data_IF_175049780486
#
_entry.id   IF_175049780486
#
_cell.length_a   1.000
_cell.length_b   1.000
_cell.length_c   1.000
_cell.angle_alpha   90.00
_cell.angle_beta   90.00
_cell.angle_gamma   90.00
#
_symmetry.space_group_name_H-M   'P 1'
#
loop_
_entity.id
_entity.type
_entity.pdbx_description
1 polymer ?
#
# COMPACT_ATOMS: atom_id res chain seq x y z
N UNK A 1 3.08 -29.47 -9.36
CA UNK A 1 2.09 -28.85 -7.95
C UNK A 1 2.04 -27.68 -7.90
N UNK A 2 0.80 -27.00 -7.65
CA UNK A 2 0.74 -25.45 -7.20
C UNK A 2 1.31 -25.34 -6.01
N UNK A 3 1.89 -23.75 -6.20
CA UNK A 3 2.50 -22.92 -5.01
C UNK A 3 1.54 -21.86 -4.44
N UNK A 4 1.70 -21.53 -3.46
CA UNK A 4 1.02 -20.44 -2.86
C UNK A 4 1.86 -20.13 -1.54
N UNK A 5 2.09 -19.19 -1.56
CA UNK A 5 2.65 -18.40 -0.18
C UNK A 5 2.54 -16.78 0.20
N UNK A 6 2.26 -16.19 0.99
CA UNK A 6 2.81 -15.35 1.60
C UNK A 6 4.07 -14.45 1.74
N UNK A 7 4.32 -13.44 0.48
CA UNK A 7 5.18 -12.31 0.11
C UNK A 7 5.45 -11.31 0.86
N UNK A 8 5.99 -10.83 1.94
CA UNK A 8 5.98 -10.02 2.99
C UNK A 8 7.00 -9.30 2.35
N UNK A 9 6.92 -7.57 2.19
CA UNK A 9 7.43 -6.85 2.06
C UNK A 9 7.74 -5.82 3.20
N UNK A 10 9.10 -5.50 3.85
CA UNK A 10 9.38 -4.93 5.09
C UNK A 10 10.43 -3.77 4.45
N UNK A 11 10.71 -3.03 5.85
CA UNK A 11 12.00 -2.07 5.13
C UNK A 11 11.70 -0.71 6.06
N UNK A 12 12.50 0.11 6.05
CA UNK A 12 12.60 1.50 6.58
C UNK A 12 11.62 2.06 5.34
N UNK A 13 11.32 3.37 5.89
CA UNK A 13 10.19 4.45 5.20
C UNK A 13 10.93 5.00 3.78
N UNK A 14 9.92 5.03 2.81
CA UNK A 14 10.82 5.57 1.14
C UNK A 14 11.17 4.80 0.81
N UNK A 15 12.18 3.46 1.22
CA UNK A 15 13.11 2.83 0.50
C UNK A 15 12.67 1.83 -0.79
N UNK A 16 10.81 2.42 -1.22
CA UNK A 16 10.42 2.43 -2.29
C UNK A 16 9.46 0.64 -2.46
N UNK A 17 9.05 0.09 -1.11
CA UNK A 17 8.50 -1.04 -0.93
C UNK A 17 6.92 -0.94 -1.66
N UNK A 18 5.88 0.14 -1.56
CA UNK A 18 4.83 -0.06 -2.46
C UNK A 18 5.23 0.36 -3.82
N UNK A 19 6.40 0.69 -4.48
CA UNK A 19 6.83 0.70 -5.88
C UNK A 19 6.92 -0.40 -6.18
N UNK A 20 7.88 -1.25 -5.12
CA UNK A 20 8.02 -2.44 -5.51
C UNK A 20 6.69 -3.45 -5.72
N UNK A 21 6.33 -3.62 -4.92
CA UNK A 21 4.76 -4.43 -4.34
C UNK A 21 4.08 -3.76 -5.77
N UNK A 22 3.67 -2.80 -6.19
CA UNK A 22 2.90 -2.48 -7.64
C UNK A 22 3.65 -3.16 -9.03
N UNK A 23 4.94 -2.75 -8.77
CA UNK A 23 5.67 -3.94 -10.11
C UNK A 23 5.44 -5.14 -10.13
N UNK A 24 5.77 -5.75 -8.68
CA UNK A 24 5.46 -7.39 -9.11
C UNK A 24 4.09 -7.70 -9.12
N UNK A 25 3.41 -6.66 -8.52
CA UNK A 25 1.68 -7.08 -9.04
C UNK A 25 1.28 -6.99 -9.86
N UNK A 26 2.03 -5.57 -11.07
CA UNK A 26 1.17 -5.37 -12.29
C UNK A 26 0.40 -4.05 -12.05
N UNK A 27 -0.18 -4.00 -10.99
CA UNK A 27 -1.21 -3.22 -10.47
C UNK A 27 -1.36 -2.09 -9.25
N UNK A 28 -1.47 -1.01 -9.50
CA UNK A 28 -1.49 0.23 -8.81
C UNK A 28 -2.07 -0.03 -7.28
N UNK A 29 -1.83 -0.82 -6.34
CA UNK A 29 -2.13 -0.91 -5.44
C UNK A 29 -2.75 -0.51 -4.20
N UNK A 30 -0.98 -0.21 -3.96
CA UNK A 30 0.04 1.09 -3.06
C UNK A 30 -0.18 2.34 -3.80
N UNK A 31 -0.49 3.55 -3.04
CA UNK A 31 -0.13 5.13 -3.48
C UNK A 31 1.35 4.87 -2.81
N UNK A 32 2.24 5.80 -3.37
CA UNK A 32 3.48 5.88 -3.76
C UNK A 32 3.69 7.44 -3.73
N UNK A 33 4.51 8.15 -2.61
CA UNK A 33 4.72 9.06 -2.43
C UNK A 33 6.06 9.40 -1.72
N UNK A 34 7.05 10.58 -2.00
CA UNK A 34 8.35 10.61 -0.86
C UNK A 34 7.97 11.24 0.54
N UNK A 35 6.71 11.21 0.97
CA UNK A 35 6.75 11.55 2.23
C UNK A 35 6.37 10.04 2.64
N UNK A 36 7.09 10.24 4.27
CA UNK A 36 7.07 9.49 5.58
C UNK A 36 5.63 8.57 5.08
N UNK A 37 5.01 7.64 6.25
CA UNK A 37 3.80 7.30 6.48
C UNK A 37 2.91 7.28 5.10
N UNK A 38 3.34 7.01 4.29
CA UNK A 38 2.52 6.95 2.94
C UNK A 38 1.64 5.85 2.78
N UNK A 39 2.26 4.47 3.27
CA UNK A 39 1.53 3.77 3.44
C UNK A 39 1.30 3.52 5.05
N UNK A 40 0.06 3.21 5.69
CA UNK A 40 -0.83 3.38 6.79
C UNK A 40 -1.39 2.10 6.94
N UNK A 41 -1.38 1.10 5.99
CA UNK A 41 -2.29 -0.03 6.69
C UNK A 41 -1.79 -0.74 5.97
N UNK A 42 -1.58 -2.69 6.82
CA UNK A 42 -0.83 -3.63 6.07
C UNK A 42 -2.10 -3.81 4.44
N UNK A 43 -1.49 -3.98 3.36
CA UNK A 43 -2.31 -4.00 1.90
C UNK A 43 -2.01 -5.36 1.71
N UNK A 44 -2.81 -6.09 0.92
CA UNK A 44 -2.41 -7.39 -0.21
C UNK A 44 -2.51 -7.29 -1.40
N UNK A 45 -2.02 -7.57 -1.86
CA UNK A 45 -1.77 -7.43 -3.74
C UNK A 45 -1.69 -9.03 -4.30
N UNK A 46 -3.13 -9.67 -4.75
CA UNK A 46 -2.92 -11.28 -4.95
C UNK A 46 -2.27 -11.26 -6.70
N UNK A 47 -1.28 -12.21 -6.84
CA UNK A 47 -1.10 -12.43 -8.13
C UNK A 47 -1.42 -13.90 -8.52
N UNK A 48 -1.96 -14.39 -9.29
CA UNK A 48 -2.49 -15.87 -10.01
C UNK A 48 -1.77 -15.86 -11.19
N UNK A 49 -1.82 -17.34 -11.38
CA UNK A 49 -1.10 -17.86 -12.32
C UNK A 49 -1.69 -19.75 -12.35
N UNK A 50 -1.14 -19.90 -13.72
CA UNK A 50 -1.81 -21.33 -13.54
C UNK A 50 -1.36 -22.63 -12.76
N UNK A 51 -0.37 -22.45 -11.86
CA UNK A 51 0.44 -23.34 -11.28
C UNK A 51 0.71 -22.59 -9.76
N UNK A 52 0.73 -20.93 -9.12
CA UNK A 52 0.69 -20.74 -8.35
C UNK A 52 -0.17 -19.05 -8.05
N UNK A 53 0.10 -18.84 -6.88
CA UNK A 53 -0.70 -17.92 -6.29
C UNK A 53 0.32 -17.22 -5.06
N UNK A 54 0.33 -15.54 -5.62
CA UNK A 54 1.47 -15.19 -4.51
C UNK A 54 0.81 -13.88 -3.99
N UNK A 55 0.70 -13.82 -2.28
CA UNK A 55 0.07 -13.01 -1.70
C UNK A 55 1.02 -12.09 -1.21
N UNK A 56 1.16 -10.75 -2.06
CA UNK A 56 2.22 -9.91 -1.55
C UNK A 56 1.35 -8.73 -0.50
N UNK A 57 2.30 -8.47 0.62
CA UNK A 57 1.88 -7.76 1.76
C UNK A 57 2.51 -6.46 1.81
N UNK A 58 2.21 -5.65 1.33
CA UNK A 58 2.79 -4.08 1.49
C UNK A 58 2.84 -3.38 2.81
N UNK A 59 3.87 -3.06 3.62
CA UNK A 59 3.51 -2.53 5.05
C UNK A 59 3.89 -1.47 5.03
N UNK A 60 3.31 -0.83 6.09
CA UNK A 60 4.04 0.95 6.04
C UNK A 60 5.79 0.58 6.56
N UNK A 61 6.32 1.56 6.58
CA UNK A 61 7.53 1.80 6.67
C UNK A 61 7.95 1.34 8.14
N UNK A 62 9.43 1.12 8.91
CA UNK A 62 9.59 0.92 10.25
C UNK A 62 10.16 2.13 10.52
N UNK A 63 9.39 2.59 11.41
CA UNK A 63 9.80 4.00 12.27
C UNK A 63 9.97 3.86 14.17
N UNK A 64 10.19 4.78 14.62
CA UNK A 64 10.06 4.74 16.38
C UNK A 64 8.78 5.49 16.50
N UNK A 65 7.77 5.01 16.69
CA UNK A 65 6.61 5.62 17.45
C UNK A 65 6.66 6.82 17.98
N UNK A 66 5.73 7.83 18.22
CA UNK A 66 5.87 8.94 18.88
C UNK A 66 4.03 8.94 19.04
N UNK A 67 3.80 8.40 18.66
CA UNK A 67 1.75 8.68 18.85
C UNK A 67 1.29 6.73 18.37
N UNK A 68 0.09 7.18 19.12
CA UNK A 68 -0.76 5.85 18.69
C UNK A 68 -0.83 4.64 17.49
N UNK A 69 -1.41 6.07 16.67
CA UNK A 69 -1.40 5.20 15.23
C UNK A 69 0.00 4.87 14.79
N UNK A 70 1.44 5.32 14.96
CA UNK A 70 2.33 5.01 14.64
C UNK A 70 2.64 3.25 15.23
N UNK A 71 2.63 3.40 16.20
CA UNK A 71 2.40 2.44 17.16
C UNK A 71 1.97 0.89 16.01
N UNK A 72 0.44 1.07 15.81
CA UNK A 72 -0.18 0.06 14.96
C UNK A 72 0.40 0.26 13.59
N UNK A 73 0.80 1.28 12.88
CA UNK A 73 1.71 0.88 11.74
C UNK A 73 2.90 0.02 11.85
N UNK A 74 3.41 0.00 13.05
CA UNK A 74 4.73 -0.64 13.45
C UNK A 74 4.08 -2.20 13.76
N UNK A 75 2.98 -2.45 14.05
CA UNK A 75 2.18 -3.97 14.26
C UNK A 75 2.64 -4.36 13.11
N UNK A 76 2.00 -4.27 12.12
CA UNK A 76 1.26 -4.11 10.90
C UNK A 76 2.62 -4.49 10.52
N UNK A 77 3.42 -3.97 10.47
CA UNK A 77 5.37 -4.21 9.96
C UNK A 77 5.72 -5.63 10.83
N UNK A 78 5.49 -5.83 12.35
CA UNK A 78 5.94 -6.75 12.85
C UNK A 78 5.13 -8.03 12.40
N UNK A 79 3.59 -8.05 12.29
CA UNK A 79 2.41 -8.84 12.25
C UNK A 79 3.53 -9.72 10.64
N UNK A 80 4.04 -8.95 9.87
CA UNK A 80 4.60 -9.30 8.85
C UNK A 80 5.56 -10.44 8.81
N UNK A 81 6.11 -9.95 9.62
CA UNK A 81 7.60 -10.48 9.61
C UNK A 81 7.25 -12.65 10.50
N UNK A 82 5.94 -12.22 11.26
CA UNK A 82 5.41 -13.63 11.45
C UNK A 82 4.67 -15.24 10.63
N UNK A 83 3.91 -14.14 9.46
CA UNK A 83 3.08 -14.68 8.60
C UNK A 83 3.91 -14.91 7.00
N UNK A 84 5.48 -14.90 6.84
CA UNK A 84 5.47 -14.70 5.68
C UNK A 84 6.32 -16.19 5.77
N UNK A 85 6.10 -16.63 4.36
CA UNK A 85 6.58 -17.43 3.81
C UNK A 85 7.60 -17.17 2.76
N UNK A 86 7.82 -16.16 2.37
CA UNK A 86 8.60 -15.29 1.86
C UNK A 86 8.95 -13.75 2.29
N UNK A 87 10.42 -13.34 2.91
CA UNK A 87 10.35 -12.01 3.14
C UNK A 87 11.28 -11.19 2.66
N UNK A 88 10.91 -9.91 2.08
CA UNK A 88 11.36 -9.11 1.24
C UNK A 88 11.85 -7.97 2.09
N UNK A 89 12.93 -7.83 2.33
CA UNK A 89 13.75 -6.63 3.77
C UNK A 89 14.27 -5.52 2.45
N UNK A 90 13.38 -4.72 2.22
CA UNK A 90 13.90 -3.59 0.83
C UNK A 90 14.68 -2.61 1.91
N UNK A 91 15.72 -2.15 1.58
CA UNK A 91 16.79 -1.71 1.71
C UNK A 91 16.83 -0.22 0.12
N UNK A 92 17.66 0.86 0.33
CA UNK A 92 17.65 1.39 -1.10
C UNK A 92 18.97 1.85 -1.01
N UNK A 93 19.79 2.48 -1.93
CA UNK A 93 21.52 2.82 -2.24
C UNK A 93 21.74 4.09 -1.26
N UNK A 94 20.76 4.77 -0.36
CA UNK A 94 21.19 5.58 1.04
C UNK A 94 20.57 4.76 2.12
N UNK A 95 20.23 4.42 2.65
CA UNK A 95 19.66 3.82 3.41
C UNK A 95 20.88 3.40 4.30
N UNK A 96 21.25 2.78 5.56
CA UNK A 96 22.19 2.32 6.54
C UNK A 96 20.98 1.60 7.36
N UNK A 97 21.96 0.26 7.89
CA UNK A 97 21.41 -0.91 9.18
C UNK A 97 21.46 0.05 9.99
N UNK A 98 22.27 0.96 10.54
CA UNK A 98 21.96 1.56 11.57
C UNK A 98 20.29 2.20 12.29
N UNK A 99 19.74 2.64 10.71
CA UNK A 99 18.24 3.46 11.44
C UNK A 99 17.48 2.59 12.18
N UNK A 100 17.42 1.41 11.77
CA UNK A 100 16.36 0.55 12.74
C UNK A 100 16.70 -1.04 12.62
N UNK A 101 17.85 -0.74 13.78
CA UNK A 101 18.97 -2.48 14.16
C UNK A 101 17.85 -3.02 14.61
N UNK A 102 17.37 -2.78 15.91
CA UNK A 102 16.36 -3.19 16.36
C UNK A 102 15.21 -4.53 15.41
N UNK A 103 14.73 -3.85 14.33
CA UNK A 103 13.84 -4.19 13.31
C UNK A 103 14.77 -5.27 12.27
N UNK A 104 16.06 -5.20 11.95
CA UNK A 104 17.01 -5.68 11.20
C UNK A 104 17.34 -6.38 11.99
N UNK A 105 17.71 -6.63 13.30
CA UNK A 105 18.44 -8.06 14.13
C UNK A 105 17.41 -9.19 14.31
N UNK A 106 15.77 -8.57 14.21
CA UNK A 106 14.36 -9.40 14.06
C UNK A 106 14.53 -10.55 12.60
N UNK A 107 14.90 -9.77 11.25
CA UNK A 107 15.08 -10.32 10.23
C UNK A 107 16.35 -11.08 9.94
N UNK A 108 17.41 -10.81 10.86
CA UNK A 108 19.03 -11.64 10.95
C UNK A 108 18.02 -12.86 11.13
N UNK A 109 17.50 -12.76 13.04
CA UNK A 109 17.22 -14.05 13.24
C UNK A 109 16.29 -15.14 12.70
N UNK A 110 15.28 -14.01 12.01
CA UNK A 110 14.16 -15.17 10.92
C UNK A 110 14.87 -15.72 10.01
N UNK A 111 16.28 -15.35 9.31
CA UNK A 111 17.13 -16.12 8.19
C UNK A 111 17.90 -16.54 9.02
N UNK A 112 18.32 -16.57 10.50
CA UNK A 112 19.55 -17.63 10.49
C UNK A 112 18.47 -18.74 11.41
N UNK A 113 17.51 -18.42 11.73
CA UNK A 113 16.29 -20.05 12.04
C UNK A 113 16.00 -20.50 10.98
N UNK A 114 15.74 -19.82 10.04
CA UNK A 114 15.16 -20.74 7.96
C UNK A 114 16.47 -21.54 8.02
N UNK A 115 17.86 -21.11 8.08
CA UNK A 115 19.08 -21.61 7.91
C UNK A 115 19.26 -22.58 8.59
N UNK A 116 19.10 -22.53 9.66
CA UNK A 116 19.30 -24.05 10.85
C UNK A 116 18.28 -25.31 10.91
N UNK A 117 17.09 -24.69 10.24
CA UNK A 117 16.07 -25.82 10.08
C UNK A 117 16.18 -26.26 8.56
N UNK A 118 17.11 -26.17 7.95
CA UNK A 118 17.62 -26.72 6.93
C UNK A 118 15.97 -26.40 5.67
N UNK A 119 16.21 -24.67 5.78
CA UNK A 119 15.39 -24.02 5.27
C UNK A 119 13.69 -24.15 5.17
N UNK A 120 13.26 -24.85 6.22
CA UNK A 120 11.53 -24.76 6.68
C UNK A 120 10.89 -23.45 6.89
N UNK A 121 12.19 -22.27 7.58
CA UNK A 121 11.31 -21.30 7.72
C UNK A 121 11.11 -20.28 6.30
N UNK A 122 10.83 -19.14 6.59
CA UNK A 122 11.22 -17.88 5.42
C UNK A 122 12.15 -17.85 5.01
N UNK A 123 12.00 -17.88 3.33
CA UNK A 123 13.31 -17.23 2.40
C UNK A 123 13.38 -16.03 2.55
N UNK A 124 14.55 -15.59 2.54
CA UNK A 124 14.76 -13.90 3.26
C UNK A 124 15.60 -13.43 1.49
N UNK A 125 14.98 -12.52 1.05
CA UNK A 125 15.35 -11.35 -0.29
C UNK A 125 16.05 -10.41 0.60
N UNK A 126 17.18 -10.00 0.64
CA UNK A 126 17.41 -8.32 0.54
C UNK A 126 17.21 -7.84 -0.44
N UNK A 127 16.76 -6.76 -0.75
CA UNK A 127 16.33 -6.25 -1.97
C UNK A 127 16.91 -4.70 -2.13
N UNK A 128 18.15 -4.51 -2.67
CA UNK A 128 18.65 -2.97 -2.69
C UNK A 128 17.82 -2.12 -3.97
N UNK A 129 17.04 -1.48 -3.42
CA UNK A 129 16.25 -0.56 -4.40
C UNK A 129 16.64 0.34 -4.75
N UNK A 130 16.17 1.18 -5.98
CA UNK A 130 17.15 2.06 -6.35
C UNK A 130 18.18 2.15 -7.17
N UNK A 131 18.86 1.39 -7.68
CA UNK A 131 19.69 1.41 -8.27
C UNK A 131 20.22 2.31 -9.54
N UNK A 132 19.27 2.88 -10.18
CA UNK A 132 18.86 3.57 -10.98
C UNK A 132 19.67 5.05 -10.41
N UNK A 133 20.03 5.12 -9.10
CA UNK A 133 20.34 6.36 -8.45
C UNK A 133 21.79 6.37 -8.14
N UNK A 134 22.43 4.82 -8.36
CA UNK A 134 24.16 5.06 -7.89
C UNK A 134 24.84 4.76 -9.36
N UNK A 135 26.20 4.56 -9.17
CA UNK A 135 26.99 3.98 -9.74
C UNK A 135 27.32 2.27 -9.68
N UNK A 136 27.84 1.86 -9.97
CA UNK A 136 28.50 -0.13 -10.28
C UNK A 136 29.09 0.15 -9.17
N UNK A 137 30.49 0.78 -9.21
CA UNK A 137 31.11 0.49 -8.11
C UNK A 137 30.56 0.48 -6.54
N UNK A 138 29.73 1.54 -6.38
CA UNK A 138 29.25 1.45 -5.55
C UNK A 138 28.02 0.70 -5.29
N UNK A 139 27.01 0.25 -6.14
CA UNK A 139 26.50 -1.18 -5.95
C UNK A 139 27.24 -2.38 -5.01
N UNK A 140 28.43 -2.52 -5.79
CA UNK A 140 29.19 -3.80 -5.25
C UNK A 140 29.91 -3.54 -4.48
N UNK A 141 30.16 -2.19 -3.57
CA UNK A 141 30.13 -2.08 -2.10
C UNK A 141 29.34 -2.19 -1.36
N UNK A 142 28.15 -1.81 -1.36
CA UNK A 142 26.75 -2.13 -1.39
C UNK A 142 26.42 -3.49 -0.80
N UNK A 143 26.45 -4.18 -1.90
CA UNK A 143 25.92 -5.84 -1.88
C UNK A 143 27.06 -5.93 -0.87
N UNK A 144 28.59 -6.04 -1.21
CA UNK A 144 29.23 -6.49 0.40
C UNK A 144 28.79 -6.36 1.85
N UNK A 145 28.73 -5.25 1.86
CA UNK A 145 28.44 -4.68 3.17
C UNK A 145 27.19 -5.78 3.47
N UNK A 146 26.39 -5.32 2.69
CA UNK A 146 24.63 -6.11 3.13
C UNK A 146 24.73 -7.52 3.18
N UNK A 147 25.73 -8.25 2.46
CA UNK A 147 26.19 -10.23 2.55
C UNK A 147 27.09 -10.05 4.43
N UNK A 148 27.45 -8.87 4.50
CA UNK A 148 28.14 -9.21 5.86
C UNK A 148 26.86 -8.82 7.04
N UNK A 149 26.15 -8.00 6.47
CA UNK A 149 25.26 -7.81 7.71
C UNK A 149 23.84 -8.65 7.51
N UNK A 150 24.05 -9.73 6.74
CA UNK A 150 22.58 -10.36 6.67
C UNK A 150 23.38 -11.82 5.45
N UNK A 151 24.26 -12.44 5.90
CA UNK A 151 24.81 -13.36 5.63
C UNK A 151 23.85 -14.53 4.48
N UNK A 152 22.98 -14.61 5.72
CA UNK A 152 21.58 -15.70 4.94
C UNK A 152 20.89 -15.63 3.93
N UNK A 153 20.72 -13.89 3.52
CA UNK A 153 20.11 -13.65 2.64
C UNK A 153 20.11 -13.56 1.17
N UNK A 154 19.28 -13.64 0.28
CA UNK A 154 19.91 -13.53 -0.90
C UNK A 154 19.69 -12.45 -1.31
N UNK A 155 20.91 -11.40 -1.76
CA UNK A 155 20.59 -10.33 -2.28
C UNK A 155 20.12 -9.90 -3.91
N UNK A 156 19.00 -9.21 -4.06
CA UNK A 156 18.66 -8.56 -5.54
C UNK A 156 18.27 -7.26 -5.33
N UNK A 157 20.45 -6.86 -6.05
CA UNK A 157 19.65 -5.06 -6.51
C UNK A 157 18.71 -5.33 -7.47
N UNK A 158 17.76 -4.36 -7.22
CA UNK A 158 16.64 -3.80 -8.51
C UNK A 158 16.48 -2.22 -8.31
N UNK A 159 15.25 -1.81 -9.77
CA UNK A 159 15.16 -0.85 -9.48
C UNK A 159 13.81 -0.89 -9.93
N UNK A 160 12.80 -0.66 -8.71
CA UNK A 160 11.31 -0.89 -8.86
C UNK A 160 10.73 0.23 -9.93
N UNK A 161 11.05 1.52 -10.04
CA UNK A 161 10.89 2.56 -10.41
C UNK A 161 11.19 2.09 -12.46
N UNK A 162 12.73 1.56 -12.84
CA UNK A 162 12.79 1.65 -13.81
C UNK A 162 12.35 0.25 -14.34
N UNK A 163 11.79 -0.55 -13.56
CA UNK A 163 11.88 -2.05 -13.68
C UNK A 163 12.53 -3.25 -13.94
N UNK A 164 14.05 -2.34 -13.33
CA UNK A 164 15.00 -3.38 -14.00
C UNK A 164 15.49 -4.35 -12.74
N UNK A 165 15.69 -5.47 -12.89
CA UNK A 165 15.84 -6.76 -12.12
C UNK A 165 14.20 -7.23 -11.55
N UNK A 166 12.87 -6.69 -11.64
CA UNK A 166 11.56 -7.11 -10.90
C UNK A 166 10.88 -8.15 -11.63
N UNK A 167 11.26 -8.45 -13.02
CA UNK A 167 10.94 -10.12 -13.53
C UNK A 167 12.08 -11.14 -12.74
N UNK A 168 12.94 -11.15 -12.62
CA UNK A 168 13.81 -11.85 -12.07
C UNK A 168 13.74 -12.35 -11.11
N UNK A 169 13.56 -11.21 -9.97
CA UNK A 169 13.29 -11.07 -8.64
C UNK A 169 11.65 -12.02 -8.17
N UNK A 170 10.46 -11.98 -9.23
CA UNK A 170 9.86 -12.23 -9.65
C UNK A 170 9.82 -13.63 -9.71
N UNK A 171 10.44 -14.24 -10.65
CA UNK A 171 11.00 -15.80 -10.76
C UNK A 171 11.45 -16.39 -9.99
N UNK A 172 12.19 -15.66 -9.13
CA UNK A 172 12.55 -16.06 -7.59
C UNK A 172 12.28 -16.29 -6.75
N UNK A 173 11.23 -15.13 -6.34
CA UNK A 173 10.07 -15.56 -5.39
C UNK A 173 8.90 -16.70 -5.95
N UNK A 174 8.72 -16.43 -6.83
CA UNK A 174 7.74 -17.86 -7.61
C UNK A 174 8.32 -19.32 -7.10
N UNK A 175 9.64 -19.37 -7.29
CA UNK A 175 10.66 -20.47 -6.71
C UNK A 175 10.54 -20.76 -5.61
N UNK A 176 10.55 -19.94 -4.81
CA UNK A 176 10.76 -20.17 -3.30
C UNK A 176 9.28 -20.00 -2.45
N UNK A 177 8.52 -20.00 -2.93
CA UNK A 177 7.14 -20.51 -2.73
C UNK A 177 7.04 -21.98 -1.95
N UNK A 178 6.47 -22.42 -1.09
CA UNK A 178 5.91 -23.81 -0.44
C UNK A 178 5.08 -24.37 -1.96
N UNK A 179 4.73 -25.43 -1.55
CA UNK A 179 3.65 -25.95 -2.01
C UNK A 179 2.36 -25.99 -1.79
N UNK A 180 1.30 -25.68 -1.77
CA UNK A 180 0.19 -24.87 -1.36
C UNK A 180 -0.58 -24.95 -2.23
N UNK A 181 -1.87 -25.37 -1.79
CA UNK A 181 -3.34 -24.57 -2.19
C UNK A 181 -3.85 -23.45 -2.55
N UNK A 182 -4.52 -22.60 -3.64
CA UNK A 182 -4.55 -21.07 -3.06
C UNK A 182 -5.24 -20.66 -1.81
N UNK A 183 -4.88 -19.33 -1.25
CA UNK A 183 -5.82 -18.88 -0.41
C UNK A 183 -6.50 -18.25 -0.97
N UNK A 184 -6.54 -17.16 -1.90
CA UNK A 184 -7.89 -16.50 -2.44
C UNK A 184 -8.33 -16.87 -3.71
N UNK A 185 -9.31 -16.49 -4.18
CA UNK A 185 -10.18 -16.85 -5.16
C UNK A 185 -9.33 -16.48 -6.56
N UNK A 186 -9.47 -17.28 -7.60
CA UNK A 186 -7.75 -16.77 -8.77
C UNK A 186 -8.51 -15.65 -9.45
N UNK A 187 -9.73 -14.68 -9.56
CA UNK A 187 -10.15 -13.53 -10.06
C UNK A 187 -9.89 -11.97 -9.22
N UNK A 188 -9.28 -12.54 -7.34
CA UNK A 188 -9.29 -12.14 -6.32
C UNK A 188 -7.82 -11.59 -6.38
N UNK A 189 -8.11 -9.72 -6.51
CA UNK A 189 -6.91 -9.01 -6.75
C UNK A 189 -5.83 -8.74 -5.34
N UNK A 190 -7.43 -8.57 -4.53
CA UNK A 190 -6.67 -7.59 -3.29
C UNK A 190 -7.97 -8.21 -2.06
N UNK A 191 -7.74 -8.07 -0.92
CA UNK A 191 -8.54 -8.42 0.34
C UNK A 191 -8.98 -7.05 0.89
N UNK A 192 -8.78 -5.90 -0.17
CA UNK A 192 -9.66 -4.09 0.41
C UNK A 192 -10.65 -4.37 -0.06
N UNK A 193 -11.77 -3.46 -0.26
CA UNK A 193 -12.94 -2.80 -1.29
C UNK A 193 -12.64 -1.70 -1.46
N UNK A 194 -12.81 -1.65 -2.46
CA UNK A 194 -13.45 -0.43 -3.55
C UNK A 194 -13.26 1.07 -2.81
N UNK A 195 -14.11 0.84 -2.03
CA UNK A 195 -14.09 2.07 -1.11
C UNK A 195 -12.33 2.52 -0.56
N UNK A 196 -11.65 1.85 -0.13
CA UNK A 196 -10.10 1.48 0.70
C UNK A 196 -9.26 2.36 -0.23
N UNK A 197 -9.47 1.79 -1.56
CA UNK A 197 -8.66 2.87 -2.30
C UNK A 197 -8.71 4.13 -2.97
N UNK A 198 -10.10 4.26 -2.85
CA UNK A 198 -10.78 5.92 -3.24
C UNK A 198 -10.18 6.85 -1.73
N UNK A 199 -10.18 6.17 -0.37
CA UNK A 199 -9.75 7.13 0.62
C UNK A 199 -8.23 6.72 0.78
N UNK A 200 -7.40 5.82 -0.47
CA UNK A 200 -6.32 6.01 0.17
C UNK A 200 -5.65 7.19 -1.76
N UNK A 201 -6.54 7.18 -2.99
CA UNK A 201 -6.31 8.11 -3.57
C UNK A 201 -6.21 9.34 -3.05
N UNK A 202 -7.44 9.83 -2.58
CA UNK A 202 -7.71 10.95 -1.95
C UNK A 202 -6.39 11.65 -0.84
N UNK A 203 -6.25 10.38 -0.25
CA UNK A 203 -5.28 10.83 0.91
C UNK A 203 -4.20 10.73 0.39
N UNK A 204 -3.36 10.33 -1.05
CA UNK A 204 -2.23 10.48 -1.98
C UNK A 204 -2.31 11.95 -2.46
N UNK A 205 -3.61 12.35 -2.94
CA UNK A 205 -3.48 14.14 -3.36
C UNK A 205 -2.68 14.75 -1.87
N UNK A 206 -3.51 14.73 -0.81
CA UNK A 206 -3.45 15.43 0.32
C UNK A 206 -2.07 15.44 0.43
N UNK A 207 -0.81 14.16 0.32
CA UNK A 207 0.40 14.12 0.76
C UNK A 207 1.53 15.19 -0.24
N UNK A 208 0.67 15.27 -1.62
CA UNK A 208 1.18 15.55 -2.59
C UNK A 208 0.98 17.03 -2.51
N UNK A 209 0.11 17.58 -2.09
CA UNK A 209 -0.52 18.60 -2.20
C UNK A 209 -0.06 20.18 -1.00
N UNK A 210 -0.11 18.92 0.50
CA UNK A 210 0.19 19.94 1.71
C UNK A 210 1.76 19.28 2.05
N UNK A 211 2.15 20.30 3.02
CA UNK A 211 3.38 20.06 3.92
C UNK A 211 3.53 19.86 5.21
N UNK A 212 4.11 19.79 5.61
CA UNK A 212 4.94 20.32 7.09
C UNK A 212 3.59 19.03 8.08
N UNK A 213 2.97 19.44 9.25
CA UNK A 213 2.12 18.54 9.77
C UNK A 213 0.98 18.05 9.17
N UNK A 214 0.45 18.56 7.87
CA UNK A 214 -1.06 18.60 7.35
C UNK A 214 -1.02 16.79 6.68
N UNK A 215 0.12 16.41 6.54
CA UNK A 215 -0.16 15.24 5.54
C UNK A 215 -0.53 14.37 6.95
N UNK A 216 0.10 14.33 7.63
CA UNK A 216 0.45 12.97 8.81
C UNK A 216 -1.26 13.53 9.82
N UNK A 217 -1.93 14.11 9.88
CA UNK A 217 -2.80 14.95 11.06
C UNK A 217 -3.79 14.52 9.97
N UNK A 218 -4.41 14.20 8.87
CA UNK A 218 -5.33 13.68 8.17
C UNK A 218 -5.86 12.20 8.04
N UNK A 219 -7.38 12.02 8.09
CA UNK A 219 -7.77 10.72 8.04
C UNK A 219 -8.82 11.08 6.67
N UNK A 220 -9.18 9.87 5.59
CA UNK A 220 -10.24 10.14 4.55
C UNK A 220 -10.92 8.94 4.92
N UNK A 221 -12.58 8.81 4.62
CA UNK A 221 -13.19 8.04 4.89
C UNK A 221 -14.31 8.16 3.87
N UNK A 222 -14.90 7.31 3.09
CA UNK A 222 -15.60 7.58 1.86
C UNK A 222 -17.29 7.00 2.60
N UNK A 223 -17.93 8.21 2.83
CA UNK A 223 -19.48 8.12 3.28
C UNK A 223 -20.33 7.19 2.93
N UNK A 224 -20.29 7.70 1.22
CA UNK A 224 -21.18 6.60 0.06
C UNK A 224 -20.10 6.68 -0.94
N UNK A 225 -20.75 5.40 -1.35
CA UNK A 225 -19.75 5.28 -2.64
C UNK A 225 -21.38 3.93 -3.26
N UNK A 226 -21.49 4.58 -4.44
CA UNK A 226 -22.95 4.06 -5.27
C UNK A 226 -22.26 3.93 -6.35
N UNK A 227 -22.32 2.72 -7.22
CA UNK A 227 -22.10 2.28 -8.94
C UNK A 227 -23.34 2.41 -9.12
N UNK A 228 -23.62 3.00 -10.45
CA UNK A 228 -25.05 3.01 -10.97
C UNK A 228 -25.31 2.24 -11.47
N UNK A 229 -24.34 1.09 -12.33
CA UNK A 229 -24.29 0.28 -13.22
C UNK A 229 -24.56 -1.25 -12.15
N UNK A 230 -24.16 -1.30 -11.54
CA UNK A 230 -24.24 -2.93 -10.53
C UNK A 230 -25.80 -2.71 -9.96
N UNK A 231 -26.33 -1.29 -9.71
CA UNK A 231 -27.81 -0.86 -9.17
C UNK A 231 -28.43 -1.50 -10.58
N UNK A 232 -27.96 -1.24 -11.70
CA UNK A 232 -29.06 -1.57 -12.77
C UNK A 232 -29.13 -3.39 -13.27
N UNK A 233 -27.94 -4.10 -12.52
CA UNK A 233 -28.51 -5.23 -12.50
C UNK A 233 -29.49 -6.24 -11.47
N UNK A 234 -29.94 -5.16 -10.94
CA UNK A 234 -31.44 -5.56 -10.03
C UNK A 234 -31.91 -5.49 -10.42
N UNK A 235 -33.17 -5.88 -10.81
CA UNK A 235 -34.89 -5.70 -11.24
C UNK A 235 -35.25 -4.87 -10.67
N UNK A 236 -34.75 -3.20 -10.76
CA UNK A 236 -35.93 -2.46 -10.06
C UNK A 236 -37.10 -2.18 -10.98
N UNK A 237 -38.23 -2.67 -10.96
CA UNK A 237 -39.29 -2.76 -12.12
C UNK A 237 -40.00 -1.30 -12.43
N UNK A 238 -39.70 -0.46 -12.20
CA UNK A 238 -40.14 0.96 -12.20
C UNK A 238 -39.33 1.99 -12.52
N UNK A 239 -37.69 2.29 -12.62
CA UNK A 239 -37.18 2.96 -12.48
C UNK A 239 -36.63 3.49 -14.90
N UNK A 240 -36.98 2.11 -14.67
CA UNK A 240 -36.26 2.21 -16.66
C UNK A 240 -37.50 3.21 -17.45
N UNK A 241 -38.49 3.14 -16.99
CA UNK A 241 -39.92 3.85 -18.34
C UNK A 241 -39.34 5.26 -18.30
N UNK A 242 -38.55 6.00 -17.74
CA UNK A 242 -38.12 7.94 -18.00
C UNK A 242 -37.02 7.85 -18.57
N UNK A 243 -35.91 6.96 -18.63
CA UNK A 243 -34.96 7.11 -18.99
C UNK A 243 -34.71 6.38 -20.81
N UNK A 244 -35.96 5.54 -21.36
CA UNK A 244 -36.44 5.43 -22.13
C UNK A 244 -36.68 6.14 -23.34
N UNK A 245 -37.50 7.79 -22.64
CA UNK A 245 -38.39 8.30 -23.78
C UNK A 245 -37.03 9.29 -24.29
N UNK A 246 -36.44 9.58 -23.39
CA UNK A 246 -35.03 10.33 -24.53
C UNK A 246 -33.81 9.73 -25.13
N UNK A 247 -33.89 8.13 -25.25
CA UNK A 247 -33.38 7.89 -26.25
C UNK A 247 -31.05 7.86 -25.99
N UNK A 248 -30.92 8.85 -24.64
CA UNK A 248 -29.78 8.72 -24.22
C UNK A 248 -29.68 7.31 -23.41
N UNK A 249 -29.13 6.91 -23.04
CA UNK A 249 -28.06 6.05 -22.46
C UNK A 249 -27.56 6.62 -21.53
N UNK A 250 -28.54 6.61 -19.79
CA UNK A 250 -27.32 7.54 -18.90
C UNK A 250 -25.56 6.88 -19.23
N UNK A 251 -25.04 7.40 -19.17
CA UNK A 251 -23.12 7.69 -19.14
C UNK A 251 -23.13 6.55 -17.42
N UNK A 252 -22.81 5.29 -17.63
CA UNK A 252 -21.79 4.99 -16.03
C UNK A 252 -21.64 5.74 -15.32
N UNK A 253 -21.60 6.10 -14.26
CA UNK A 253 -21.53 6.60 -12.95
C UNK A 253 -21.25 6.41 -11.82
N UNK A 254 -20.24 6.83 -10.95
CA UNK A 254 -19.92 6.51 -9.64
C UNK A 254 -20.17 7.71 -8.98
N UNK A 255 -20.93 7.23 -7.61
CA UNK A 255 -21.68 8.69 -7.04
C UNK A 255 -20.36 8.59 -5.82
N UNK A 256 -19.26 9.60 -5.78
CA UNK A 256 -18.73 8.92 -4.15
C UNK A 256 -18.66 10.60 -3.45
N UNK A 257 -19.00 10.02 -1.97
CA UNK A 257 -19.14 11.38 -1.22
C UNK A 257 -18.04 10.91 0.04
N UNK A 258 -17.39 11.69 0.40
CA UNK A 258 -16.23 11.07 0.97
C UNK A 258 -15.66 12.58 2.55
N UNK A 259 -14.86 12.41 3.43
CA UNK A 259 -14.92 12.94 4.51
C UNK A 259 -13.37 12.93 4.58
N UNK A 260 -12.76 14.39 4.65
CA UNK A 260 -11.64 13.95 5.21
C UNK A 260 -11.31 15.15 6.65
N UNK A 261 -10.62 14.14 7.50
CA UNK A 261 -11.00 14.21 9.05
C UNK A 261 -9.44 14.95 9.03
N UNK A 262 -9.87 15.87 10.30
CA UNK A 262 -8.49 16.65 10.63
C UNK A 262 -8.59 16.81 12.10
N UNK A 263 -7.56 17.07 12.55
CA UNK A 263 -7.54 17.63 14.39
C UNK A 263 -8.14 18.87 14.88
N UNK A 264 -7.83 19.67 14.09
CA UNK A 264 -7.59 21.24 14.16
C UNK A 264 -8.21 21.81 13.64
N UNK A 265 -8.79 23.12 13.91
CA UNK A 265 -10.07 23.83 12.93
C UNK A 265 -8.97 24.65 12.06
N UNK A 266 -7.69 25.18 12.75
CA UNK A 266 -6.60 25.82 11.66
C UNK A 266 -6.16 24.45 10.55
N UNK A 267 -5.89 23.27 10.84
CA UNK A 267 -5.95 22.38 9.54
C UNK A 267 -6.97 22.40 8.86
N UNK A 268 -8.19 22.11 8.87
CA UNK A 268 -9.86 22.11 8.47
C UNK A 268 -9.46 23.69 7.52
N UNK A 269 -9.07 24.61 8.07
CA UNK A 269 -8.95 26.08 6.93
C UNK A 269 -7.87 26.35 6.03
N UNK A 270 -6.16 25.33 6.13
CA UNK A 270 -5.69 25.11 4.82
C UNK A 270 -5.99 24.10 4.06
N UNK A 271 -6.61 22.86 4.89
CA UNK A 271 -7.18 21.87 3.92
C UNK A 271 -8.03 22.25 3.12
N UNK A 272 -9.16 23.16 3.42
CA UNK A 272 -10.07 24.34 2.56
C UNK A 272 -9.77 25.34 1.53
N UNK A 273 -8.08 25.86 1.75
CA UNK A 273 -8.02 26.92 1.40
C UNK A 273 -8.99 28.22 1.14
N UNK A 274 -8.10 28.96 0.25
CA UNK A 274 -8.96 30.47 -0.11
C UNK A 274 -10.46 30.10 -0.73
N UNK A 275 -11.60 30.19 -0.67
CA UNK A 275 -12.67 29.93 -1.11
C UNK A 275 -12.50 28.80 -1.78
N UNK A 276 -12.38 27.56 -1.14
CA UNK A 276 -12.33 26.20 -1.30
C UNK A 276 -11.14 26.35 -1.99
N UNK A 277 -10.30 26.89 -2.86
CA UNK A 277 -9.40 26.54 -3.83
C UNK A 277 -8.36 25.23 -3.97
N UNK A 278 -7.59 25.19 -2.82
CA UNK A 278 -7.10 23.84 -2.50
C UNK A 278 -7.85 23.03 -2.52
N UNK A 279 -8.82 22.81 -2.01
CA UNK A 279 -9.67 21.52 -1.92
C UNK A 279 -10.40 21.36 -3.16
N UNK A 280 -10.85 21.73 -3.89
CA UNK A 280 -11.09 21.93 -5.06
C UNK A 280 -10.17 20.93 -6.00
N UNK A 281 -8.61 21.67 -5.70
CA UNK A 281 -7.42 20.90 -6.72
C UNK A 281 -7.25 19.81 -6.51
N UNK A 282 -7.27 18.91 -5.05
CA UNK A 282 -7.76 17.77 -4.61
C UNK A 282 -8.58 17.11 -5.04
N UNK A 283 -9.54 17.54 -4.67
CA UNK A 283 -10.83 16.65 -5.54
C UNK A 283 -11.03 16.83 -7.16
N UNK A 284 -10.08 17.43 -7.91
CA UNK A 284 -9.95 17.24 -9.39
C UNK A 284 -9.20 15.97 -9.21
N UNK A 285 -7.80 16.40 -8.63
CA UNK A 285 -6.72 15.30 -9.17
C UNK A 285 -7.37 14.24 -8.53
N UNK A 286 -7.36 13.61 -7.27
CA UNK A 286 -8.27 12.33 -6.91
C UNK A 286 -9.64 11.79 -7.80
N UNK A 287 -10.43 13.11 -8.11
CA UNK A 287 -11.64 12.14 -9.16
C UNK A 287 -10.52 12.28 -10.29
N UNK A 288 -10.07 12.38 -11.26
CA UNK A 288 -8.95 12.00 -12.36
C UNK A 288 -8.44 10.53 -12.17
N UNK A 289 -7.78 10.54 -10.94
CA UNK A 289 -7.13 8.72 -10.64
C UNK A 289 -8.07 7.93 -9.90
N UNK A 290 -9.06 8.52 -9.57
CA UNK A 290 -10.51 7.44 -9.64
C UNK A 290 -11.05 7.03 -10.39
N UNK A 291 -11.39 7.91 -11.83
CA UNK A 291 -11.67 7.81 -12.61
C UNK A 291 -10.80 6.44 -13.78
N UNK A 292 -9.42 6.61 -13.66
CA UNK A 292 -8.47 5.81 -14.18
C UNK A 292 -8.47 4.51 -13.39
N UNK A 293 -9.13 4.65 -12.07
CA UNK A 293 -8.68 3.33 -11.40
C UNK A 293 -9.88 2.38 -11.76
N UNK A 294 -10.87 2.71 -11.75
CA UNK A 294 -12.45 2.21 -12.08
C UNK A 294 -12.72 2.20 -13.40
N UNK A 295 -12.10 2.71 -14.46
CA UNK A 295 -12.33 3.00 -15.79
C UNK A 295 -13.81 3.35 -16.12
N UNK A 296 -14.44 3.96 -14.76
CA UNK A 296 -15.44 4.82 -15.45
C UNK A 296 -16.05 6.28 -14.89
N UNK A 297 -16.56 7.12 -15.45
CA UNK A 297 -16.93 8.57 -15.07
C UNK A 297 -17.28 8.64 -13.40
N UNK A 298 -16.65 9.38 -12.69
CA UNK A 298 -16.95 9.65 -11.72
C UNK A 298 -17.53 11.41 -11.09
N UNK A 299 -18.54 11.36 -10.10
CA UNK A 299 -18.98 12.39 -9.23
C UNK A 299 -18.34 12.42 -7.72
N UNK A 300 -17.75 12.97 -7.36
CA UNK A 300 -16.09 12.86 -6.08
C UNK A 300 -17.55 14.38 -5.65
N UNK A 301 -17.69 14.18 -4.33
CA UNK A 301 -17.73 15.35 -3.32
C UNK A 301 -17.00 15.02 -2.01
N UNK A 302 -15.98 16.26 -1.56
CA UNK A 302 -15.49 16.15 -0.53
C UNK A 302 -15.32 17.23 0.53
N UNK A 303 -15.81 16.70 1.46
CA UNK A 303 -15.78 17.22 3.30
C UNK A 303 -14.72 17.26 3.64
N UNK A 304 -14.33 18.65 4.86
CA UNK A 304 -13.77 18.40 6.16
C UNK A 304 -14.07 18.62 7.48
N UNK A 305 -14.03 17.65 7.85
CA UNK A 305 -14.33 17.70 9.74
C UNK A 305 -13.50 17.87 10.34
N UNK A 306 -13.57 18.50 11.67
CA UNK A 306 -12.89 18.15 12.78
C UNK A 306 -13.22 16.75 13.85
N UNK A 307 -11.67 15.97 13.64
CA UNK A 307 -12.03 14.80 14.25
C UNK A 307 -10.76 15.23 15.10
N UNK A 308 -11.06 15.46 16.74
CA UNK A 308 -9.79 15.83 17.79
C UNK A 308 -9.35 14.41 18.35
N UNK A 309 -7.98 14.46 18.12
CA UNK A 309 -7.05 13.76 18.71
C UNK A 309 -7.34 12.14 18.14
N UNK A 310 -7.75 12.05 16.52
CA UNK A 310 -8.46 11.06 16.85
C UNK A 310 -6.53 9.97 16.21
N UNK A 311 -5.78 10.08 16.23
CA UNK A 311 -4.61 9.67 15.88
C UNK A 311 -4.19 9.31 17.12
N UNK A 312 -4.84 9.51 18.45
CA UNK A 312 -4.38 9.01 19.44
C UNK A 312 -5.35 7.90 20.47
N UNK A 313 -6.91 8.11 19.40
CA UNK A 313 -7.91 7.59 20.38
C UNK A 313 -7.81 6.46 19.98
N UNK A 314 -8.09 5.46 20.83
CA UNK A 314 -8.34 3.86 20.04
C UNK A 314 -9.46 3.72 19.36
N UNK A 315 -10.59 3.95 19.72
CA UNK A 315 -12.05 3.93 19.39
C UNK A 315 -12.03 4.38 17.60
N UNK A 316 -11.21 5.58 17.91
CA UNK A 316 -10.98 5.99 16.32
C UNK A 316 -10.47 5.09 15.75
N UNK A 317 -8.95 4.59 15.73
CA UNK A 317 -8.51 4.23 15.19
C UNK A 317 -8.82 2.83 14.81
N UNK A 318 -9.87 2.21 15.69
CA UNK A 318 -10.63 1.01 15.20
C UNK A 318 -11.41 1.29 13.84
N UNK A 319 -11.86 2.91 14.28
CA UNK A 319 -13.21 2.79 13.44
C UNK A 319 -12.53 3.39 11.60
N UNK A 320 -11.36 3.43 12.04
CA UNK A 320 -10.17 3.38 10.43
C UNK A 320 -9.83 2.41 10.03
N UNK A 321 -10.40 1.58 10.89
CA UNK A 321 -9.57 -0.07 10.42
C UNK A 321 -7.49 -0.34 11.03
N UNK A 322 -7.17 0.79 12.08
CA UNK A 322 -5.48 0.47 12.21
C UNK A 322 -5.90 -0.65 13.41
N UNK A 323 -6.68 -1.39 14.05
CA UNK A 323 -6.35 -2.16 15.18
C UNK A 323 -6.33 -3.56 14.55
N UNK A 324 -5.51 -3.81 15.07
CA UNK A 324 -4.99 -6.03 14.66
C UNK A 324 -6.13 -6.88 15.36
N UNK A 325 -7.06 -6.30 16.32
CA UNK A 325 -7.85 -7.10 17.10
C UNK A 325 -9.02 -7.97 16.17
#
# INVERSE_FOLDING_TARGET
MHKSGFVNIVGNPNVGKSTLMNALVGERLSIITSKAQTTRHRILGIVNGDDFQMVYSDTPGVLKPNYRLQEQMLEFSRSALVDADVLLYVTDVQDSADRNADFLDKVKHIAAASAQQGGKGPKVFLIINKIDLTTQDTLERLVEFWHKQLPEAEIRPVSAKEQFGVQQLFEDIKNALPEGEPFFDKDQLTDRPARFFVDEIIREKILLNYDKEIPYSVEVEVESFIDHDEQRQQPMANANAKAKANGQQPKPLIEISAVIYVERDSQKGIIIGKGGSALKKVGMQARRDIEAFFQKPVYLQLYVKVDRDWRSNRSRLRHYGYDLS
#
